data_IF_765144752241
#
_entry.id   IF_765144752241
#
_cell.length_a   1.000
_cell.length_b   1.000
_cell.length_c   1.000
_cell.angle_alpha   90.00
_cell.angle_beta   90.00
_cell.angle_gamma   90.00
#
_symmetry.space_group_name_H-M   'P 1'
#
loop_
_entity.id
_entity.type
_entity.pdbx_description
1 polymer ?
#
# COMPACT_ATOMS: atom_id res chain seq x y z
N UNK A 1 7.74 -15.12 10.52
CA UNK A 1 7.71 -14.54 9.66
C UNK A 1 8.82 -14.15 8.40
N UNK A 2 9.01 -15.13 7.17
CA UNK A 2 9.87 -13.95 6.20
C UNK A 2 9.67 -13.18 5.02
N UNK A 3 10.07 -12.20 5.04
CA UNK A 3 9.80 -10.97 3.99
C UNK A 3 9.71 -12.19 2.77
N UNK A 4 8.78 -11.77 1.95
CA UNK A 4 7.75 -12.34 0.74
C UNK A 4 8.93 -12.13 -0.43
N UNK A 5 9.31 -10.56 -0.04
CA UNK A 5 10.03 -10.28 -1.29
C UNK A 5 11.68 -10.63 -1.45
N UNK A 6 12.08 -10.94 -0.29
CA UNK A 6 13.43 -11.40 0.40
C UNK A 6 13.49 -12.83 -0.25
N UNK A 7 12.53 -13.47 -0.01
CA UNK A 7 12.10 -14.84 -0.10
C UNK A 7 12.73 -15.52 -1.59
N UNK A 8 11.77 -14.43 -2.60
CA UNK A 8 11.55 -14.43 -4.28
C UNK A 8 13.19 -14.36 -4.28
N UNK A 9 14.15 -13.43 -3.79
CA UNK A 9 15.29 -13.25 -4.10
C UNK A 9 16.20 -14.05 -3.39
N UNK A 10 16.18 -15.43 -2.68
CA UNK A 10 16.69 -16.31 -1.87
C UNK A 10 17.16 -16.10 -0.98
N UNK A 11 16.85 -14.65 -0.60
CA UNK A 11 17.44 -14.31 0.80
C UNK A 11 16.56 -14.21 1.84
N UNK A 12 16.77 -14.48 3.13
CA UNK A 12 15.91 -14.89 4.38
C UNK A 12 16.28 -13.46 5.19
N UNK A 13 15.39 -12.50 5.08
CA UNK A 13 15.13 -11.46 6.22
C UNK A 13 13.77 -11.78 6.62
N UNK A 14 13.49 -11.02 7.97
CA UNK A 14 12.63 -11.21 9.31
C UNK A 14 11.36 -10.31 8.53
N UNK A 15 10.31 -10.48 8.39
CA UNK A 15 9.52 -9.51 8.30
C UNK A 15 8.90 -8.63 9.40
N UNK A 16 8.79 -7.40 9.34
CA UNK A 16 8.24 -6.54 10.56
C UNK A 16 7.06 -5.64 10.33
N UNK A 17 6.16 -5.77 9.17
CA UNK A 17 5.37 -5.56 9.04
C UNK A 17 4.31 -6.24 7.84
N UNK A 18 3.29 -6.29 7.45
CA UNK A 18 2.42 -6.57 6.85
C UNK A 18 1.63 -5.63 5.31
N UNK A 19 1.80 -6.02 4.12
CA UNK A 19 1.55 -5.56 3.25
C UNK A 19 0.11 -5.62 3.49
N UNK A 20 -0.47 -4.32 4.00
CA UNK A 20 -2.38 -3.74 3.65
C UNK A 20 -2.89 -4.36 2.33
N UNK A 21 -2.00 -4.27 1.01
CA UNK A 21 -2.94 -4.76 0.09
C UNK A 21 -3.04 -6.44 0.02
N UNK A 22 -1.78 -7.05 -0.38
CA UNK A 22 -1.77 -8.70 -0.53
C UNK A 22 -1.57 -9.78 0.60
N UNK A 23 -1.23 -9.01 1.74
CA UNK A 23 -0.72 -9.51 2.92
C UNK A 23 0.58 -9.99 3.17
N UNK A 24 1.59 -9.70 2.24
CA UNK A 24 2.85 -10.29 1.90
C UNK A 24 3.64 -10.10 3.49
N UNK A 25 4.26 -10.89 3.74
CA UNK A 25 5.10 -10.25 5.19
C UNK A 25 6.53 -9.61 4.30
N UNK A 26 6.59 -8.00 4.98
CA UNK A 26 8.03 -6.84 4.56
C UNK A 26 8.81 -7.01 5.14
N UNK A 27 10.31 -6.90 5.33
CA UNK A 27 11.18 -6.61 5.57
C UNK A 27 11.24 -4.52 5.86
N UNK A 28 12.09 -4.69 6.65
CA UNK A 28 12.34 -2.92 6.73
C UNK A 28 12.60 -1.93 5.45
N UNK A 29 13.68 -3.03 4.84
CA UNK A 29 14.33 -2.66 3.68
C UNK A 29 13.19 -2.69 2.40
N UNK A 30 11.95 -3.24 2.67
CA UNK A 30 11.23 -3.62 1.80
C UNK A 30 9.78 -3.00 1.96
N UNK A 31 9.61 -2.21 3.20
CA UNK A 31 8.33 -1.70 3.70
C UNK A 31 8.12 -0.20 3.10
N UNK A 32 6.83 0.14 2.45
CA UNK A 32 6.55 1.14 1.66
C UNK A 32 5.80 2.21 3.01
N UNK A 33 6.22 3.00 3.30
CA UNK A 33 5.06 3.48 4.06
C UNK A 33 4.90 4.96 3.80
N UNK A 34 3.72 5.04 3.48
CA UNK A 34 2.82 6.28 3.06
C UNK A 34 1.56 6.77 4.25
N UNK A 35 1.79 8.15 4.26
CA UNK A 35 0.33 9.07 5.04
C UNK A 35 -1.17 7.97 4.29
N UNK A 36 -1.71 8.18 5.15
CA UNK A 36 -3.15 8.21 4.98
C UNK A 36 -3.78 8.93 5.34
N UNK A 37 -4.32 10.23 5.05
CA UNK A 37 -5.09 11.30 5.73
C UNK A 37 -6.87 10.16 5.98
N UNK A 38 -7.12 9.88 7.33
CA UNK A 38 -8.11 10.30 7.37
C UNK A 38 -9.61 11.61 7.96
N UNK A 39 -10.62 11.05 7.57
CA UNK A 39 -11.70 12.27 7.28
C UNK A 39 -12.79 12.04 8.23
N UNK A 40 -13.23 13.11 9.00
CA UNK A 40 -14.33 12.92 9.86
C UNK A 40 -15.44 13.76 9.93
N UNK A 41 -16.92 13.67 9.59
CA UNK A 41 -17.35 14.44 9.45
C UNK A 41 -18.01 15.98 10.77
N UNK A 42 -18.21 16.88 10.20
CA UNK A 42 -18.25 17.55 11.50
C UNK A 42 -19.80 17.70 11.81
N UNK A 43 -20.23 18.61 12.52
CA UNK A 43 -21.53 18.96 13.02
C UNK A 43 -22.73 19.63 11.67
N UNK A 44 -21.65 20.61 10.83
CA UNK A 44 -22.19 20.74 10.03
C UNK A 44 -21.98 20.31 8.54
N UNK A 45 -21.46 18.91 8.52
CA UNK A 45 -21.58 18.37 7.13
C UNK A 45 -20.52 18.55 6.15
N UNK A 46 -19.48 19.10 6.93
CA UNK A 46 -18.27 19.65 6.67
C UNK A 46 -17.20 18.41 6.64
N UNK A 47 -16.65 17.62 5.81
CA UNK A 47 -15.53 16.75 5.70
C UNK A 47 -14.22 17.29 6.27
N UNK A 48 -13.52 16.82 7.53
CA UNK A 48 -11.87 17.74 7.51
C UNK A 48 -10.81 16.62 7.84
N UNK A 49 -9.59 16.56 7.26
CA UNK A 49 -8.73 15.76 7.58
C UNK A 49 -8.46 15.91 8.90
N UNK A 50 -8.38 14.71 9.55
CA UNK A 50 -7.63 14.47 10.71
C UNK A 50 -6.06 14.37 10.71
N UNK A 51 -5.61 15.21 11.84
CA UNK A 51 -4.14 15.11 11.91
C UNK A 51 -3.86 14.29 13.55
N UNK A 52 -2.62 13.69 13.18
CA UNK A 52 -2.14 13.34 12.61
C UNK A 52 -2.77 12.37 11.35
N UNK A 53 -1.59 12.56 10.39
CA UNK A 53 -2.50 10.95 9.31
C UNK A 53 -2.23 9.61 9.22
N UNK A 54 -2.78 8.96 9.27
CA UNK A 54 -2.26 7.36 9.59
C UNK A 54 -1.26 6.97 9.05
N UNK A 55 -0.68 5.83 9.43
CA UNK A 55 0.29 5.46 8.10
C UNK A 55 -0.49 4.39 7.21
N UNK A 56 -0.08 3.71 6.25
CA UNK A 56 -0.17 2.58 5.67
C UNK A 56 0.86 1.86 5.37
N UNK A 57 1.33 0.92 5.32
CA UNK A 57 2.53 0.15 5.15
C UNK A 57 2.51 -0.93 3.93
N UNK A 58 2.62 -1.27 2.75
CA UNK A 58 2.72 -2.17 2.02
C UNK A 58 4.07 -2.40 1.14
N UNK A 59 4.15 -3.27 0.83
CA UNK A 59 5.12 -3.71 -0.62
C UNK A 59 5.44 -2.88 -1.81
N UNK A 60 6.63 -2.76 -1.91
CA UNK A 60 7.14 -2.07 -2.94
C UNK A 60 6.19 -2.25 -4.73
N UNK A 61 5.82 -3.45 -4.77
CA UNK A 61 4.99 -3.89 -5.96
C UNK A 61 3.46 -3.28 -5.67
N UNK A 62 2.70 -3.58 -4.72
CA UNK A 62 1.51 -2.99 -3.99
C UNK A 62 1.75 -1.61 -4.13
N UNK A 63 2.35 -0.90 -3.70
CA UNK A 63 2.77 0.15 -3.35
C UNK A 63 3.14 1.25 -5.13
N UNK A 64 3.95 0.52 -6.05
CA UNK A 64 3.69 0.99 -7.30
C UNK A 64 2.83 1.00 -7.95
N UNK A 65 1.59 0.06 -7.62
CA UNK A 65 0.42 -0.39 -8.61
C UNK A 65 -0.31 0.76 -8.22
N UNK A 66 -0.25 0.64 -6.93
CA UNK A 66 -1.06 2.18 -6.31
C UNK A 66 -0.95 3.55 -6.81
N UNK A 67 0.57 3.84 -6.85
CA UNK A 67 1.24 4.90 -7.80
C UNK A 67 0.75 5.22 -8.89
N UNK A 68 0.84 3.92 -9.74
CA UNK A 68 0.31 3.77 -11.18
C UNK A 68 -0.90 4.37 -11.11
N UNK A 69 -1.99 3.72 -10.76
CA UNK A 69 -3.05 3.77 -10.48
C UNK A 69 -3.93 5.14 -9.90
N UNK A 70 -3.16 5.68 -9.14
CA UNK A 70 -3.30 7.35 -8.86
C UNK A 70 -2.96 8.33 -9.82
N UNK A 71 -1.77 7.97 -10.47
CA UNK A 71 -1.30 8.86 -11.59
C UNK A 71 -1.53 9.01 -12.86
N UNK A 72 -1.01 9.10 -13.66
CA UNK A 72 -1.58 9.69 -14.73
C UNK A 72 -1.09 8.64 -16.19
N UNK A 73 -0.23 7.90 -15.44
CA UNK A 73 0.40 6.89 -16.61
C UNK A 73 -0.73 5.21 -16.83
N UNK A 74 -1.95 5.74 -16.50
CA UNK A 74 -2.85 4.45 -16.42
C UNK A 74 -3.33 4.67 -18.05
N UNK A 75 -3.35 3.36 -18.55
CA UNK A 75 -3.61 3.11 -20.04
C UNK A 75 -5.19 2.89 -19.59
N UNK A 76 -6.02 2.19 -20.46
CA UNK A 76 -7.67 2.14 -20.31
C UNK A 76 -7.19 0.41 -20.21
N UNK A 77 -8.53 0.52 -19.33
CA UNK A 77 -8.06 -1.03 -18.27
C UNK A 77 -9.21 -1.37 -19.52
N UNK A 78 -8.38 -2.69 -19.75
CA UNK A 78 -8.46 -4.03 -20.84
C UNK A 78 -9.79 -4.81 -19.92
N UNK A 79 -10.86 -5.09 -20.22
CA UNK A 79 -11.84 -5.96 -18.81
C UNK A 79 -11.54 -7.04 -19.32
N UNK A 80 -10.82 -7.56 -19.49
CA UNK A 80 -10.50 -8.65 -19.68
C UNK A 80 -11.52 -9.91 -18.98
N UNK A 81 -11.94 -9.10 -18.99
CA UNK A 81 -12.24 -10.46 -17.94
C UNK A 81 -11.93 -10.97 -18.32
N UNK A 82 -11.91 -11.83 -17.76
CA UNK A 82 -12.00 -12.57 -17.33
C UNK A 82 -12.34 -12.71 -16.82
N UNK A 83 -12.38 -13.03 -16.25
CA UNK A 83 -12.34 -13.45 -15.89
C UNK A 83 -12.57 -13.57 -16.10
#
# INVERSE_FOLDING_TARGET
MNCFDCAAHGRTEEAVAICADCGAGICLGHAQVTPRWLTRTMPINRTVAVEPPARTIRCGLCQQARDIAAGQQTRPVQRRERL
#
